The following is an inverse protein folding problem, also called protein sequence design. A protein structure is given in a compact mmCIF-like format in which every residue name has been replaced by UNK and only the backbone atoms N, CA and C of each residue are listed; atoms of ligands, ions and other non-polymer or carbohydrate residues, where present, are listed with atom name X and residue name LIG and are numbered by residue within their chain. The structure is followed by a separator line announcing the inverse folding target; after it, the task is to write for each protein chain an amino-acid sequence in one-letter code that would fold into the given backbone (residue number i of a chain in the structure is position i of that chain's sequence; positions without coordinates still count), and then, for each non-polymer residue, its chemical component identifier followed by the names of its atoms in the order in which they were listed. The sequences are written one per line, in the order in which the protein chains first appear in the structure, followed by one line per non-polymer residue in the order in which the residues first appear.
data_IF_927560125546
#
_entry.id   IF_927560125546
#
_cell.length_a   1.000
_cell.length_b   1.000
_cell.length_c   1.000
_cell.angle_alpha   90.00
_cell.angle_beta   90.00
_cell.angle_gamma   90.00
#
_symmetry.space_group_name_H-M   'P 1'
#
loop_
_entity.id
_entity.type
_entity.pdbx_description
1 polymer ?
#
# COMPACT_ATOMS: atom_id res chain seq x y z
N UNK A 1 8.73 -0.24 -6.86
CA UNK A 1 7.76 -1.06 -6.59
C UNK A 1 6.66 -0.63 -5.64
N UNK A 2 5.67 -1.49 -5.67
CA UNK A 2 4.90 -0.24 -4.68
C UNK A 2 4.46 -1.24 -3.27
N UNK A 3 3.85 -0.68 -2.12
CA UNK A 3 3.38 -0.85 -0.78
C UNK A 3 2.15 -0.91 -0.49
N UNK A 4 1.50 -1.66 0.28
CA UNK A 4 0.16 -1.29 0.40
C UNK A 4 0.84 -1.20 2.06
N UNK A 5 0.49 -0.12 2.64
CA UNK A 5 0.52 0.33 3.87
C UNK A 5 -0.69 0.67 4.91
N UNK A 6 -0.94 -0.11 6.53
CA UNK A 6 -1.89 0.65 7.00
C UNK A 6 -1.64 1.70 7.73
N UNK A 7 -2.56 2.23 7.82
CA UNK A 7 -2.30 3.92 8.25
C UNK A 7 -1.89 4.03 10.05
N UNK A 8 -2.61 3.27 10.39
CA UNK A 8 -2.53 2.92 11.99
C UNK A 8 -1.05 2.82 12.51
N UNK A 9 -1.00 1.19 12.30
CA UNK A 9 0.14 0.35 11.90
C UNK A 9 1.68 0.84 11.35
N UNK A 10 1.83 1.21 10.22
CA UNK A 10 2.56 1.52 9.51
C UNK A 10 3.10 0.75 8.51
N UNK A 11 2.56 -0.69 8.75
CA UNK A 11 2.91 -1.98 8.27
C UNK A 11 2.27 -1.79 6.72
N UNK A 12 3.53 -2.85 6.69
CA UNK A 12 3.03 -2.93 4.87
C UNK A 12 2.56 -4.47 5.11
N UNK A 13 1.18 -4.03 4.59
CA UNK A 13 0.26 -5.65 3.51
C UNK A 13 0.82 -6.01 3.36
N UNK A 14 1.24 -7.80 2.91
CA UNK A 14 1.16 -8.69 2.30
C UNK A 14 2.57 -7.89 0.97
N UNK A 15 2.35 -8.71 0.14
CA UNK A 15 3.81 -8.39 -0.71
C UNK A 15 3.77 -7.32 -1.39
N UNK A 16 5.00 -7.02 -1.61
CA UNK A 16 5.26 -5.56 -2.75
C UNK A 16 4.48 -5.72 -4.50
N UNK A 17 3.73 -5.04 -5.11
CA UNK A 17 3.61 -4.71 -6.36
C UNK A 17 4.32 -4.61 -7.13
N UNK A 18 4.22 -5.01 -8.36
CA UNK A 18 5.34 -4.30 -9.69
C UNK A 18 4.46 -2.99 -10.28
N UNK A 19 3.72 -2.94 -10.27
CA UNK A 19 2.68 -1.84 -10.77
C UNK A 19 1.65 -1.26 -9.34
N UNK A 20 1.77 -0.02 -10.21
CA UNK A 20 1.21 0.59 -8.59
C UNK A 20 -0.68 0.89 -9.33
N UNK A 21 -1.32 0.72 -10.09
CA UNK A 21 -2.70 0.21 -10.32
C UNK A 21 -3.17 -1.13 -9.48
N UNK A 22 -2.26 -2.02 -9.59
CA UNK A 22 -2.87 -3.12 -9.23
C UNK A 22 -2.80 -2.86 -7.64
N UNK A 23 -1.86 -2.25 -6.69
CA UNK A 23 -1.59 -2.01 -5.79
C UNK A 23 -2.72 -1.01 -4.99
N UNK A 24 -3.30 -0.23 -6.37
CA UNK A 24 -4.50 0.70 -5.78
C UNK A 24 -5.55 0.23 -5.47
N UNK A 25 -5.97 -0.56 -6.63
CA UNK A 25 -7.09 -1.77 -6.91
C UNK A 25 -7.23 -2.89 -5.64
N UNK A 26 -6.03 -3.38 -5.12
CA UNK A 26 -5.78 -3.83 -3.76
C UNK A 26 -6.08 -3.48 -2.42
N UNK A 27 -5.62 -1.94 -2.66
CA UNK A 27 -5.90 -1.15 -1.61
C UNK A 27 -7.44 -0.65 -1.64
N UNK A 28 -8.20 -0.58 -2.40
CA UNK A 28 -9.48 -0.36 -2.81
C UNK A 28 -10.40 -1.37 -1.89
N UNK A 29 -10.29 -2.46 -2.73
CA UNK A 29 -10.89 -3.77 -1.83
C UNK A 29 -10.82 -3.94 -0.76
N UNK A 30 -9.69 -3.81 -0.10
CA UNK A 30 -9.20 -4.06 1.70
C UNK A 30 -9.82 -2.65 2.44
N UNK A 31 -9.75 -1.40 1.67
CA UNK A 31 -10.76 -0.05 2.32
C UNK A 31 -12.12 -0.72 2.54
N UNK A 32 -12.63 -1.02 1.32
CA UNK A 32 -14.16 -1.58 1.21
C UNK A 32 -14.75 -2.66 2.15
N UNK A 33 -13.37 -3.18 2.29
CA UNK A 33 -14.08 -4.90 3.33
C UNK A 33 -13.70 -4.56 4.73
N UNK A 34 -12.76 -3.41 4.74
CA UNK A 34 -12.96 -2.73 6.48
C UNK A 34 -13.82 -1.72 6.68
N UNK A 35 -14.49 -1.31 6.06
CA UNK A 35 -15.28 -0.58 5.96
C UNK A 35 -14.67 1.35 6.32
N UNK A 36 -13.77 1.99 5.53
CA UNK A 36 -13.10 3.17 5.38
C UNK A 36 -11.35 3.03 4.88
N UNK A 37 -11.33 4.15 4.69
CA UNK A 37 -10.05 4.93 4.06
C UNK A 37 -8.91 4.52 5.20
N UNK A 38 -8.32 2.69 5.80
CA UNK A 38 -7.72 2.89 6.22
C UNK A 38 -5.91 2.31 5.87
N UNK A 39 -5.45 2.20 4.23
CA UNK A 39 -4.72 1.62 3.96
C UNK A 39 -4.20 2.82 2.90
N UNK A 40 -2.96 2.85 2.53
CA UNK A 40 -2.34 3.96 1.87
C UNK A 40 -1.42 2.76 0.49
N UNK A 41 -1.11 3.53 -0.58
CA UNK A 41 0.15 2.80 -1.56
C UNK A 41 1.00 3.65 -1.33
N UNK A 42 2.34 3.20 -1.29
CA UNK A 42 3.75 4.12 -1.31
C UNK A 42 5.13 3.29 -2.18
N UNK A 43 5.03 4.21 -3.02
CA UNK A 43 6.46 3.51 -3.84
C UNK A 43 7.89 3.12 -2.73
N UNK A 44 8.21 2.56 -2.63
CA UNK A 44 9.57 1.28 -2.17
C UNK A 44 10.70 1.98 -3.13
N UNK A 45 10.72 2.37 -4.18
CA UNK A 45 12.38 2.40 -5.09
C UNK A 45 12.17 4.40 -4.38
N UNK A 46 11.36 5.27 -4.21
CA UNK A 46 11.74 6.48 -3.86
C UNK A 46 12.29 6.14 -2.45
N UNK A 47 11.64 5.21 -1.98
CA UNK A 47 12.06 5.30 -0.19
C UNK A 47 13.50 4.98 -0.25
N UNK A 48 14.27 4.08 -1.40
CA UNK A 48 15.64 3.34 -1.05
C UNK A 48 16.66 4.50 -1.21
N UNK A 49 16.34 5.20 -2.53
CA UNK A 49 16.98 6.66 -2.44
C UNK A 49 17.21 7.47 -1.20
N UNK A 50 16.04 7.11 -0.32
CA UNK A 50 16.38 8.13 0.92
C UNK A 50 17.29 7.93 1.81
N UNK A 51 17.35 6.57 2.07
CA UNK A 51 18.44 6.26 3.58
C UNK A 51 19.80 5.34 2.48
#
# INVERSE_FOLDING_TARGET
MYAIIDRQTGQQIGKPYKNKNRARTRRDKLDLAYGGYKHFVRDLDTMKSLT
#
